data_IF_957591325131
#
_entry.id   IF_957591325131
#
_cell.length_a   1.000
_cell.length_b   1.000
_cell.length_c   1.000
_cell.angle_alpha   90.00
_cell.angle_beta   90.00
_cell.angle_gamma   90.00
#
_symmetry.space_group_name_H-M   'P 1'
#
loop_
_entity.id
_entity.type
_entity.pdbx_description
1 polymer ?
#
# COMPACT_ATOMS: atom_id res chain seq x y z
N UNK A 1 -4.75 -18.21 -19.49
CA UNK A 1 -3.60 -17.76 -17.82
C UNK A 1 -4.06 -17.73 -16.47
N UNK A 2 -3.32 -17.78 -15.44
CA UNK A 2 -3.90 -18.31 -14.06
C UNK A 2 -4.19 -16.79 -13.70
N UNK A 3 -5.65 -16.96 -12.92
CA UNK A 3 -6.62 -16.44 -11.98
C UNK A 3 -5.46 -15.16 -11.24
N UNK A 4 -4.33 -15.83 -10.79
CA UNK A 4 -3.43 -15.07 -9.54
C UNK A 4 -2.72 -14.14 -10.94
N UNK A 5 -2.41 -14.89 -11.74
CA UNK A 5 -1.32 -13.95 -12.96
C UNK A 5 -1.52 -12.71 -13.48
N UNK A 6 -3.06 -13.14 -13.59
CA UNK A 6 -4.12 -11.85 -13.90
C UNK A 6 -4.33 -11.10 -12.36
N UNK A 7 -4.53 -11.28 -11.00
CA UNK A 7 -3.97 -10.70 -9.99
C UNK A 7 -2.96 -9.98 -10.06
N UNK A 8 -2.11 -10.28 -10.38
CA UNK A 8 -0.63 -9.88 -10.10
C UNK A 8 -0.13 -8.54 -11.37
N UNK A 9 -0.40 -8.89 -12.56
CA UNK A 9 -0.63 -7.76 -13.65
C UNK A 9 -1.63 -6.75 -13.44
N UNK A 10 -2.70 -6.57 -12.66
CA UNK A 10 -3.92 -5.55 -12.23
C UNK A 10 -3.42 -4.73 -10.98
N UNK A 11 -2.48 -5.82 -10.46
CA UNK A 11 -1.84 -5.03 -9.11
C UNK A 11 -0.59 -4.34 -9.00
N UNK A 12 0.09 -4.43 -10.46
CA UNK A 12 1.48 -3.90 -10.82
C UNK A 12 0.62 -2.76 -11.54
N UNK A 13 -0.35 -2.87 -12.71
CA UNK A 13 -0.80 -1.49 -12.74
C UNK A 13 -1.43 -0.28 -11.64
N UNK A 14 -2.14 -1.24 -10.66
CA UNK A 14 -2.26 -0.51 -9.69
C UNK A 14 -1.58 0.29 -9.12
N UNK A 15 0.02 -0.31 -8.66
CA UNK A 15 0.35 -0.01 -8.00
C UNK A 15 1.52 0.99 -8.30
N UNK A 16 1.36 1.00 -10.11
CA UNK A 16 2.23 2.11 -10.78
C UNK A 16 0.99 3.38 -10.93
N UNK A 17 -0.37 2.71 -10.85
CA UNK A 17 -1.73 4.30 -10.88
C UNK A 17 -1.74 4.73 -9.49
N UNK A 18 -1.18 4.09 -8.81
CA UNK A 18 -1.30 4.99 -7.36
C UNK A 18 0.15 5.95 -7.30
N UNK A 19 1.20 5.80 -7.62
CA UNK A 19 1.74 6.72 -7.49
C UNK A 19 1.58 7.58 -8.75
N UNK A 20 0.43 7.91 -10.34
CA UNK A 20 -0.14 8.77 -11.17
C UNK A 20 -1.14 9.06 -10.51
N UNK A 21 -2.39 8.45 -10.10
CA UNK A 21 -3.52 9.12 -10.02
C UNK A 21 -3.89 9.65 -8.36
N UNK A 22 -3.15 10.50 -7.99
CA UNK A 22 -2.99 10.94 -6.66
C UNK A 22 -3.74 12.70 -7.15
N UNK A 23 -4.94 12.97 -8.18
CA UNK A 23 -5.81 14.28 -8.14
C UNK A 23 -6.92 13.88 -6.93
N UNK A 24 -7.03 12.68 -6.48
CA UNK A 24 -8.52 12.69 -5.85
C UNK A 24 -8.00 12.55 -4.01
N UNK A 25 -6.94 12.89 -3.97
CA UNK A 25 -6.94 13.56 -2.41
C UNK A 25 -7.92 15.13 -2.37
N UNK A 26 -8.15 15.57 -3.71
CA UNK A 26 -9.21 16.94 -3.06
C UNK A 26 -10.33 16.34 -2.41
N UNK A 27 -11.20 15.68 -2.35
CA UNK A 27 -12.39 15.40 -1.45
C UNK A 27 -12.25 15.14 -0.13
N UNK A 28 -10.82 14.36 0.53
CA UNK A 28 -10.88 14.44 1.68
C UNK A 28 -10.44 16.07 2.73
N UNK A 29 -11.71 16.96 2.19
CA UNK A 29 -11.62 17.88 3.14
C UNK A 29 -11.42 17.52 4.52
N UNK A 30 -10.42 18.66 4.80
CA UNK A 30 -10.21 18.70 6.35
C UNK A 30 -11.65 18.67 7.41
N UNK A 31 -11.64 17.89 8.24
CA UNK A 31 -12.88 18.03 8.99
C UNK A 31 -12.98 19.11 9.47
N UNK A 32 -13.85 19.83 10.00
CA UNK A 32 -14.34 21.36 11.23
C UNK A 32 -14.09 21.09 12.53
N UNK A 33 -12.88 21.32 12.84
CA UNK A 33 -12.55 20.86 13.98
C UNK A 33 -13.70 20.53 15.17
N UNK A 34 -13.50 18.82 15.56
CA UNK A 34 -14.43 18.52 16.67
C UNK A 34 -14.37 18.87 17.72
N UNK A 35 -15.59 19.50 18.38
CA UNK A 35 -15.43 20.03 19.89
C UNK A 35 -14.79 18.87 20.60
N UNK A 36 -13.89 18.89 21.68
CA UNK A 36 -12.51 18.35 22.55
C UNK A 36 -13.30 16.87 23.03
N UNK A 37 -13.17 16.22 22.38
CA UNK A 37 -14.16 14.81 22.89
C UNK A 37 -12.79 14.42 23.96
N UNK A 38 -12.89 13.78 24.61
CA UNK A 38 -11.90 12.67 25.77
C UNK A 38 -11.30 12.20 24.44
N UNK A 39 -9.69 11.84 24.62
CA UNK A 39 -8.93 11.15 23.61
C UNK A 39 -9.19 9.70 23.64
N UNK A 40 -9.57 9.20 23.01
CA UNK A 40 -9.70 7.83 23.04
C UNK A 40 -8.46 6.63 23.02
N UNK A 41 -8.44 6.19 24.24
CA UNK A 41 -7.33 5.25 24.48
C UNK A 41 -7.08 3.98 23.69
N UNK A 42 -5.98 3.26 23.33
CA UNK A 42 -6.08 2.65 22.40
C UNK A 42 -4.15 1.68 22.77
N UNK A 43 -4.53 0.18 23.15
CA UNK A 43 -3.20 -0.34 23.88
C UNK A 43 -2.52 -1.28 22.73
N UNK A 44 -3.50 -1.67 21.81
CA UNK A 44 -2.59 -2.50 21.06
C UNK A 44 -3.28 -1.49 19.36
N UNK A 45 -2.49 -2.60 18.06
CA UNK A 45 -2.92 -1.46 16.86
C UNK A 45 -3.97 -2.43 16.36
N UNK A 46 -4.44 -2.99 16.96
CA UNK A 46 -5.92 -4.42 16.61
C UNK A 46 -6.96 -3.44 16.29
N UNK A 47 -7.17 -2.59 17.71
CA UNK A 47 -8.37 -2.44 18.82
C UNK A 47 -8.75 -1.35 17.77
N UNK A 48 -7.28 -0.24 17.43
CA UNK A 48 -7.11 1.28 16.95
C UNK A 48 -7.70 0.92 15.28
N UNK A 49 -7.10 -0.15 14.62
CA UNK A 49 -7.56 -0.45 13.07
C UNK A 49 -9.07 -1.25 13.26
N UNK A 50 -10.09 -1.81 13.89
CA UNK A 50 -10.65 -2.02 14.15
C UNK A 50 -11.85 -0.91 14.12
N UNK A 51 -11.88 0.07 15.00
CA UNK A 51 -12.84 1.23 15.13
C UNK A 51 -12.28 2.17 13.65
N UNK A 52 -10.68 2.18 12.81
CA UNK A 52 -10.71 3.10 11.89
C UNK A 52 -11.47 2.68 10.25
N UNK A 53 -11.66 1.35 10.77
CA UNK A 53 -12.18 0.47 9.31
C UNK A 53 -13.88 0.73 10.06
N UNK A 54 -14.45 0.67 11.20
CA UNK A 54 -15.92 0.30 11.31
C UNK A 54 -15.88 -1.14 11.77
N UNK A 55 -15.15 -2.24 12.09
CA UNK A 55 -15.09 -3.44 12.14
C UNK A 55 -15.86 -3.35 13.96
N UNK A 56 -16.97 -3.72 14.07
CA UNK A 56 -17.70 -4.09 15.06
C UNK A 56 -19.00 -3.48 15.21
N UNK A 57 -18.85 -2.31 15.83
CA UNK A 57 -20.06 -1.16 16.23
C UNK A 57 -19.68 -0.24 15.17
N UNK A 58 -20.81 0.53 14.23
CA UNK A 58 -20.39 1.40 13.24
C UNK A 58 -20.78 3.04 14.29
N UNK A 59 -21.43 2.92 15.38
CA UNK A 59 -21.39 4.30 15.81
C UNK A 59 -20.17 4.57 16.74
N UNK A 60 -19.49 3.53 16.70
CA UNK A 60 -17.58 3.54 17.82
C UNK A 60 -16.86 3.88 16.00
N UNK A 61 -17.01 3.94 15.10
CA UNK A 61 -16.28 4.32 14.27
C UNK A 61 -15.20 5.56 14.25
N UNK A 62 -13.90 5.00 14.04
CA UNK A 62 -13.11 6.58 14.23
C UNK A 62 -12.92 7.20 13.19
N UNK A 63 -13.62 8.71 13.03
CA UNK A 63 -13.64 9.52 12.53
C UNK A 63 -12.31 10.83 12.49
N UNK A 64 -12.20 10.99 11.13
CA UNK A 64 -10.98 12.28 11.38
C UNK A 64 -11.79 13.11 12.31
N UNK A 65 -10.63 14.18 12.43
CA UNK A 65 -10.88 15.19 13.68
C UNK A 65 -11.04 14.78 14.70
N UNK A 66 -11.27 12.91 15.17
CA UNK A 66 -10.93 12.12 16.80
C UNK A 66 -9.79 12.37 17.33
N UNK A 67 -9.71 12.73 18.53
CA UNK A 67 -8.49 12.73 19.61
C UNK A 67 -8.41 11.32 19.42
N UNK A 68 -7.02 10.57 20.21
CA UNK A 68 -6.81 9.43 20.39
C UNK A 68 -5.23 9.58 21.04
N UNK A 69 -5.59 8.47 21.92
CA UNK A 69 -4.46 8.08 22.71
C UNK A 69 -3.46 6.66 22.42
N UNK A 70 -2.55 6.92 21.90
CA UNK A 70 -1.83 5.55 21.80
C UNK A 70 -0.54 5.03 22.94
N UNK A 71 -1.14 3.56 23.81
CA UNK A 71 -0.42 3.40 24.73
C UNK A 71 0.86 2.34 24.67
N UNK A 72 1.92 3.03 24.98
CA UNK A 72 3.02 1.57 24.78
C UNK A 72 3.25 1.15 23.65
N UNK A 73 3.35 2.23 22.79
CA UNK A 73 3.80 2.08 21.24
C UNK A 73 5.19 2.11 20.69
N UNK A 74 5.83 1.75 19.95
CA UNK A 74 6.99 1.61 19.77
C UNK A 74 7.25 2.72 18.66
N UNK A 75 8.05 3.72 18.49
CA UNK A 75 8.16 4.29 17.30
C UNK A 75 9.57 4.14 16.44
N UNK A 76 8.96 4.25 14.73
CA UNK A 76 9.65 3.80 14.26
C UNK A 76 10.19 4.57 12.51
N UNK A 77 10.74 4.84 12.05
CA UNK A 77 10.65 5.65 11.06
C UNK A 77 10.25 4.71 9.48
N UNK A 78 10.21 3.28 9.75
CA UNK A 78 9.31 2.69 8.66
C UNK A 78 7.97 2.80 8.87
N UNK A 79 7.29 3.52 8.31
CA UNK A 79 5.50 4.04 7.81
C UNK A 79 5.23 2.14 7.21
N UNK A 80 4.14 1.62 7.41
CA UNK A 80 3.49 0.89 6.64
C UNK A 80 3.33 1.23 5.16
N UNK A 81 3.65 0.58 4.13
CA UNK A 81 3.39 0.68 2.51
C UNK A 81 1.92 1.05 2.25
N UNK A 82 0.74 0.85 2.86
CA UNK A 82 -0.45 0.67 2.94
C UNK A 82 -0.97 0.93 4.25
N UNK A 83 -0.76 1.84 4.77
CA UNK A 83 -1.67 1.77 7.01
C UNK A 83 -2.87 1.15 6.47
N UNK A 84 -3.37 0.59 7.54
CA UNK A 84 -4.51 -0.27 7.67
C UNK A 84 -4.75 -1.63 7.02
N UNK A 85 -3.82 -1.81 5.67
CA UNK A 85 -4.07 -2.93 5.19
C UNK A 85 -4.02 -4.15 5.42
N UNK A 86 -3.33 -4.26 6.55
CA UNK A 86 -2.58 -5.42 7.33
C UNK A 86 -3.88 -6.20 7.89
N UNK A 87 -4.82 -4.73 8.60
CA UNK A 87 -6.00 -5.39 9.19
C UNK A 87 -7.08 -5.58 8.64
N UNK A 88 -7.07 -5.79 7.06
CA UNK A 88 -8.54 -6.06 6.60
C UNK A 88 -8.55 -7.53 6.44
N UNK A 89 -10.05 -7.82 6.86
CA UNK A 89 -10.35 -9.23 6.24
C UNK A 89 -9.90 -9.88 5.02
N UNK A 90 -10.25 -9.61 4.23
CA UNK A 90 -9.59 -10.08 3.01
C UNK A 90 -7.83 -10.16 3.04
N UNK A 91 -7.63 -8.88 3.48
CA UNK A 91 -6.05 -9.46 3.46
C UNK A 91 -5.13 -10.15 4.68
N UNK A 92 -6.54 -10.54 5.70
CA UNK A 92 -6.26 -12.17 6.10
C UNK A 92 -6.19 -12.99 4.98
N UNK A 93 -7.12 -12.98 4.91
CA UNK A 93 -7.17 -14.15 3.91
C UNK A 93 -6.03 -14.60 2.66
N UNK A 94 -5.31 -13.53 2.19
CA UNK A 94 -4.48 -13.44 1.53
C UNK A 94 -3.02 -13.79 2.04
N UNK A 95 -3.11 -13.32 3.41
CA UNK A 95 -1.53 -14.06 3.90
C UNK A 95 -1.83 -15.34 4.36
N UNK A 96 -3.23 -15.71 4.80
CA UNK A 96 -3.62 -16.98 4.55
C UNK A 96 -3.29 -18.47 3.28
N UNK A 97 -3.40 -17.65 2.11
CA UNK A 97 -3.86 -18.32 1.09
C UNK A 97 -2.18 -18.62 0.69
N UNK A 98 -1.19 -17.28 1.12
CA UNK A 98 0.13 -17.39 0.94
C UNK A 98 1.10 -18.30 1.67
N UNK A 99 0.38 -19.06 2.34
CA UNK A 99 0.69 -20.72 2.83
C UNK A 99 1.26 -21.54 2.10
N UNK A 100 0.26 -21.70 1.42
CA UNK A 100 0.32 -23.11 0.04
C UNK A 100 1.59 -22.61 -1.10
N UNK A 101 1.49 -21.16 -1.00
CA UNK A 101 3.03 -20.58 -1.67
C UNK A 101 4.32 -20.63 -1.09
N UNK A 102 4.83 -21.73 -0.44
CA UNK A 102 5.86 -22.21 0.11
C UNK A 102 6.89 -23.38 -0.68
N UNK A 103 7.91 -22.61 -0.73
CA UNK A 103 8.92 -24.09 -1.08
C UNK A 103 9.80 -24.37 -0.30
N UNK A 104 10.37 -25.41 -0.05
CA UNK A 104 11.73 -25.73 0.37
C UNK A 104 12.74 -25.47 -0.32
N UNK A 105 13.26 -24.59 -0.53
CA UNK A 105 15.00 -23.80 -0.83
C UNK A 105 15.81 -23.90 -0.16
N UNK A 106 17.03 -25.09 0.04
CA UNK A 106 17.74 -25.09 0.99
C UNK A 106 17.17 -25.82 2.48
N UNK A 107 16.32 -25.96 2.50
CA UNK A 107 15.54 -26.31 3.73
C UNK A 107 15.09 -25.60 4.29
N UNK A 108 14.72 -24.33 4.27
CA UNK A 108 14.21 -23.29 4.17
C UNK A 108 13.09 -23.37 3.01
N UNK A 109 11.61 -22.81 4.15
CA UNK A 109 10.94 -22.36 3.14
C UNK A 109 10.50 -20.95 2.73
N UNK A 110 10.80 -20.86 2.03
CA UNK A 110 10.89 -19.71 0.93
C UNK A 110 9.30 -19.29 0.81
N UNK A 111 9.11 -18.80 0.31
CA UNK A 111 8.06 -17.96 -0.68
C UNK A 111 7.99 -17.79 -1.98
N UNK A 112 7.27 -18.42 -2.92
CA UNK A 112 7.68 -18.18 -4.24
C UNK A 112 7.00 -16.40 -4.42
N UNK A 113 7.04 -15.99 -5.91
CA UNK A 113 6.93 -14.75 -5.94
C UNK A 113 5.58 -14.78 -6.06
N UNK A 114 4.44 -15.29 -5.87
CA UNK A 114 3.11 -15.46 -6.12
C UNK A 114 2.86 -15.76 -4.07
N UNK A 115 3.42 -16.42 -3.60
CA UNK A 115 3.35 -16.25 -1.69
C UNK A 115 3.66 -15.04 -1.45
N UNK A 116 4.91 -14.26 -1.89
CA UNK A 116 5.50 -12.82 -1.22
C UNK A 116 4.56 -12.08 -2.29
N UNK A 117 3.74 -11.83 -3.04
CA UNK A 117 2.97 -10.77 -3.20
C UNK A 117 1.48 -11.25 -2.94
N UNK A 118 1.11 -11.93 -2.36
CA UNK A 118 0.22 -11.96 -1.13
C UNK A 118 -0.01 -11.53 -0.03
N UNK A 119 1.58 -12.05 0.57
CA UNK A 119 2.12 -11.29 1.46
C UNK A 119 1.74 -10.02 1.60
N UNK A 120 2.66 -9.21 0.54
CA UNK A 120 2.34 -7.89 0.27
C UNK A 120 1.46 -7.07 0.20
N UNK A 121 0.26 -7.92 -0.96
CA UNK A 121 -1.36 -7.45 -0.78
C UNK A 121 -1.97 -7.74 0.45
N UNK A 122 -1.88 -8.54 1.58
CA UNK A 122 -1.78 -8.88 3.01
C UNK A 122 -1.50 -7.90 3.86
N UNK A 123 -0.88 -6.44 2.99
CA UNK A 123 -0.52 -5.50 3.84
C UNK A 123 1.12 -5.73 5.22
N UNK A 124 1.69 -6.43 4.30
CA UNK A 124 3.01 -6.93 4.65
C UNK A 124 4.35 -5.63 3.90
N UNK A 125 4.68 -4.79 4.33
CA UNK A 125 5.82 -4.29 3.46
C UNK A 125 5.82 -2.78 4.28
N UNK A 126 6.83 -1.96 4.78
CA UNK A 126 6.75 -0.68 4.86
C UNK A 126 7.87 0.42 4.18
N UNK A 127 7.75 1.73 4.30
CA UNK A 127 8.49 2.65 3.34
C UNK A 127 9.00 3.60 4.52
N UNK A 128 10.55 3.84 4.37
CA UNK A 128 11.15 5.04 4.61
C UNK A 128 10.76 6.22 4.12
N UNK A 129 10.52 7.21 4.04
CA UNK A 129 10.72 8.49 3.88
C UNK A 129 11.06 9.71 4.17
N UNK A 130 11.77 10.52 3.16
CA UNK A 130 12.61 11.72 4.10
C UNK A 130 11.86 12.77 4.61
N UNK A 131 12.21 13.50 5.89
CA UNK A 131 11.55 14.32 6.16
C UNK A 131 11.11 15.35 5.47
N UNK A 132 10.34 16.68 5.67
CA UNK A 132 9.88 17.70 5.22
C UNK A 132 10.36 18.87 5.79
N UNK A 133 10.50 19.99 5.66
CA UNK A 133 11.18 21.00 6.19
C UNK A 133 11.03 21.41 7.65
N UNK A 134 9.06 21.15 7.99
CA UNK A 134 8.65 21.61 9.34
C UNK A 134 8.48 19.56 9.90
N UNK A 135 7.83 18.51 9.05
CA UNK A 135 7.38 17.02 9.93
C UNK A 135 8.17 15.87 9.09
N UNK A 136 7.93 14.86 9.42
CA UNK A 136 8.01 13.60 8.98
C UNK A 136 6.89 13.05 9.77
N UNK A 137 6.83 11.91 8.61
CA UNK A 137 6.07 10.81 8.80
C UNK A 137 6.52 9.36 8.92
N UNK A 138 6.16 8.97 10.98
CA UNK A 138 6.83 7.70 10.95
C UNK A 138 5.69 6.73 11.61
N UNK A 139 6.20 5.82 11.73
CA UNK A 139 4.96 4.54 12.35
C UNK A 139 5.01 4.35 13.83
N UNK A 140 4.07 3.98 14.45
CA UNK A 140 4.17 3.44 15.70
C UNK A 140 3.42 2.35 15.96
N UNK A 141 3.67 1.95 16.66
CA UNK A 141 3.87 0.00 16.56
C UNK A 141 3.70 -0.40 18.10
N UNK A 142 2.77 -0.95 18.95
CA UNK A 142 2.39 -1.46 20.61
C UNK A 142 2.99 -3.44 20.18
N UNK A 143 3.04 -3.51 18.53
CA UNK A 143 3.56 -4.95 18.68
C UNK A 143 5.42 -5.05 18.39
N UNK A 144 5.19 -4.16 17.88
CA UNK A 144 6.91 -3.74 17.39
C UNK A 144 7.33 -4.40 15.97
N UNK A 145 5.81 -5.10 14.79
CA UNK A 145 5.86 -5.20 13.59
C UNK A 145 5.31 -4.10 12.91
N UNK A 146 6.38 -3.27 12.39
CA UNK A 146 5.54 -1.77 12.20
C UNK A 146 4.81 -1.77 10.69
N UNK A 147 4.66 -2.91 10.19
CA UNK A 147 3.94 -2.76 8.63
C UNK A 147 2.03 -3.10 9.17
N UNK A 148 2.44 -3.31 10.72
CA UNK A 148 1.09 -3.40 11.14
C UNK A 148 0.77 -1.71 11.71
N UNK A 149 1.49 -0.98 11.72
CA UNK A 149 1.35 -0.09 13.30
C UNK A 149 0.49 1.18 12.59
N UNK A 150 -0.10 2.24 13.21
CA UNK A 150 -0.36 3.44 12.85
C UNK A 150 0.65 4.52 12.32
N UNK A 151 0.04 5.37 11.47
CA UNK A 151 1.13 6.36 10.59
C UNK A 151 1.06 7.34 11.70
N UNK A 152 2.58 7.88 12.04
CA UNK A 152 2.20 9.22 12.77
C UNK A 152 2.91 10.22 12.16
N UNK A 153 1.83 11.36 12.05
CA UNK A 153 2.43 12.70 11.13
C UNK A 153 3.49 13.97 12.57
N UNK A 154 4.42 13.63 12.82
CA UNK A 154 5.26 14.75 13.62
C UNK A 154 5.80 15.94 13.10
N UNK A 155 5.42 16.79 13.86
CA UNK A 155 5.82 18.18 13.69
C UNK A 155 7.76 18.13 13.94
N UNK A 156 8.85 18.84 13.37
CA UNK A 156 9.99 18.74 13.70
C UNK A 156 10.63 19.21 14.82
N UNK A 157 9.77 20.31 15.83
CA UNK A 157 10.40 20.83 16.47
C UNK A 157 9.65 19.63 17.57
N UNK A 158 8.77 19.01 17.99
CA UNK A 158 8.34 17.67 18.32
C UNK A 158 9.29 16.60 18.51
N UNK A 159 9.97 16.63 16.99
CA UNK A 159 10.55 15.22 16.58
C UNK A 159 12.42 15.67 17.44
N UNK A 160 12.52 16.72 17.48
CA UNK A 160 14.42 16.84 17.93
C UNK A 160 14.21 16.82 18.82
N UNK A 161 13.46 17.54 20.00
CA UNK A 161 13.48 16.36 21.41
C UNK A 161 13.97 15.61 21.44
N UNK A 162 13.87 14.04 20.86
CA UNK A 162 14.06 12.79 20.95
C UNK A 162 15.26 12.32 20.24
N UNK A 163 16.35 13.49 19.24
CA UNK A 163 17.58 12.86 18.57
C UNK A 163 17.00 12.24 17.25
N UNK A 164 18.60 11.46 17.03
CA UNK A 164 18.44 10.98 15.59
C UNK A 164 17.62 10.04 15.32
N UNK A 165 17.65 9.14 16.45
CA UNK A 165 16.81 7.35 16.59
C UNK A 165 16.78 7.33 17.53
N UNK A 166 14.78 7.91 17.69
CA UNK A 166 13.76 7.43 18.89
C UNK A 166 13.01 5.92 17.84
N UNK A 167 13.86 5.45 17.25
CA UNK A 167 13.44 3.79 16.80
C UNK A 167 13.38 2.84 17.88
N UNK A 168 12.56 2.02 18.59
CA UNK A 168 12.26 1.26 19.08
C UNK A 168 11.66 1.77 20.71
N UNK A 169 11.95 3.39 20.44
CA UNK A 169 11.24 4.11 22.28
C UNK A 169 9.93 3.95 21.99
N UNK A 170 9.52 3.49 23.41
CA UNK A 170 8.27 2.83 23.64
C UNK A 170 7.65 4.73 24.50
N UNK A 171 6.51 5.06 24.08
CA UNK A 171 6.03 6.06 24.04
C UNK A 171 4.36 5.71 24.06
N UNK A 172 3.68 6.64 25.26
CA UNK A 172 2.43 6.80 24.71
C UNK A 172 2.48 8.33 23.85
N UNK A 173 1.63 8.06 22.94
CA UNK A 173 1.20 9.53 22.05
C UNK A 173 -0.71 9.69 22.25
N UNK A 174 -0.36 11.17 22.47
CA UNK A 174 -1.53 12.19 22.41
C UNK A 174 -1.58 12.69 20.96
N UNK A 175 -2.78 12.60 20.33
CA UNK A 175 -2.97 13.42 19.14
C UNK A 175 -4.40 13.67 18.04
N UNK A 176 -4.52 13.98 17.41
CA UNK A 176 -5.67 14.14 16.17
C UNK A 176 -5.71 13.21 15.03
N UNK A 177 -6.23 12.20 14.64
CA UNK A 177 -6.86 11.63 13.66
C UNK A 177 -6.92 12.47 12.74
N UNK A 178 -6.06 12.53 11.50
CA UNK A 178 -6.12 13.45 10.57
C UNK A 178 -6.12 13.39 9.03
N UNK A 179 -6.35 13.72 7.74
CA UNK A 179 -5.62 13.25 6.86
C UNK A 179 -4.20 13.38 6.63
N UNK A 180 -3.58 12.60 5.93
CA UNK A 180 -2.13 12.45 5.69
C UNK A 180 -1.26 13.53 4.92
N UNK A 181 -0.61 14.92 5.35
CA UNK A 181 -0.65 15.82 4.20
C UNK A 181 -0.12 15.16 2.74
N UNK A 182 -0.54 15.84 1.92
CA UNK A 182 -0.60 15.77 0.41
C UNK A 182 0.87 14.92 -0.21
N UNK A 183 1.82 15.76 0.29
CA UNK A 183 3.43 15.19 -0.23
C UNK A 183 3.61 13.86 0.62
N UNK A 184 3.45 13.07 1.85
CA UNK A 184 3.54 12.06 2.18
C UNK A 184 2.70 11.35 1.64
N UNK A 185 1.27 11.67 1.29
CA UNK A 185 0.38 10.40 0.66
C UNK A 185 0.59 10.37 -1.03
N UNK A 186 1.46 11.14 -1.44
CA UNK A 186 2.36 10.34 -2.76
C UNK A 186 3.12 9.05 -2.42
N UNK A 187 3.50 8.89 -1.22
CA UNK A 187 4.74 7.50 -1.26
C UNK A 187 4.09 6.41 -0.75
N UNK A 188 3.04 6.62 0.09
CA UNK A 188 1.97 5.70 0.87
C UNK A 188 1.04 5.35 -0.18
N UNK A 189 0.41 3.95 -0.31
CA UNK A 189 -0.62 3.42 -1.62
C UNK A 189 -1.95 4.03 -0.89
N UNK A 190 -3.02 3.49 -1.59
CA UNK A 190 -4.31 3.64 -1.41
C UNK A 190 -4.79 1.98 -1.25
N UNK A 191 -5.93 1.91 -0.48
CA UNK A 191 -6.89 0.80 -0.64
C UNK A 191 -8.53 1.48 -0.26
N UNK A 192 -9.40 0.82 -1.25
CA UNK A 192 -10.70 0.75 -0.81
C UNK A 192 -11.19 0.97 0.76
N UNK A 193 -12.06 1.64 1.19
CA UNK A 193 -12.44 1.30 2.44
C UNK A 193 -11.49 2.11 3.67
N UNK A 194 -10.30 2.25 3.06
CA UNK A 194 -8.82 2.80 4.50
C UNK A 194 -9.10 4.36 4.33
N UNK A 195 -9.36 4.96 5.17
CA UNK A 195 -8.94 6.57 5.27
C UNK A 195 -8.08 6.48 5.24
N UNK A 196 -7.02 7.50 4.73
CA UNK A 196 -5.56 7.94 4.09
C UNK A 196 -5.56 8.78 5.26
N UNK A 197 -5.66 8.55 6.24
CA UNK A 197 -5.09 9.48 7.91
C UNK A 197 -3.91 9.14 8.43
N UNK A 198 -2.94 10.03 9.46
CA UNK A 198 -2.57 9.47 10.47
C UNK A 198 -2.41 10.09 11.94
N UNK A 199 -1.88 9.99 12.99
CA UNK A 199 -1.94 10.63 13.95
C UNK A 199 -1.25 11.83 13.93
N UNK A 200 -1.39 13.55 13.96
CA UNK A 200 -0.82 14.27 13.75
C UNK A 200 -0.50 14.52 15.78
N UNK A 201 0.43 14.83 15.71
CA UNK A 201 1.53 15.00 17.08
C UNK A 201 2.09 16.52 16.53
N UNK A 202 2.01 17.58 17.56
CA UNK A 202 2.17 18.74 16.67
C UNK A 202 3.31 19.15 18.20
N UNK A 203 3.44 19.28 19.61
CA UNK A 203 4.17 19.36 20.56
C UNK A 203 4.93 17.94 21.34
N UNK A 204 6.07 18.53 22.14
CA UNK A 204 6.63 17.59 22.84
C UNK A 204 6.03 17.10 23.69
N UNK A 205 4.92 17.82 24.33
CA UNK A 205 4.10 17.32 25.32
C UNK A 205 3.19 16.05 25.00
N UNK A 206 2.84 16.31 23.65
CA UNK A 206 1.64 15.23 22.85
C UNK A 206 2.80 13.87 22.73
N UNK A 207 3.69 13.77 23.52
CA UNK A 207 4.78 12.31 23.20
C UNK A 207 5.61 12.09 24.95
N UNK A 208 5.16 11.27 25.40
CA UNK A 208 5.62 10.80 26.65
C UNK A 208 6.52 9.43 26.32
N UNK A 209 7.91 10.03 26.47
CA UNK A 209 8.57 8.39 26.59
C UNK A 209 8.40 7.19 27.74
N UNK A 210 8.52 6.63 27.62
CA UNK A 210 8.43 5.48 28.55
C UNK A 210 9.68 4.76 28.99
N UNK A 211 10.27 3.93 27.91
CA UNK A 211 11.45 2.95 28.04
C UNK A 211 11.82 3.28 26.70
N UNK A 212 13.10 2.37 26.19
CA UNK A 212 13.95 2.04 24.89
C UNK A 212 13.46 0.12 25.29
N UNK A 213 12.71 -0.52 24.04
CA UNK A 213 12.37 -1.33 23.99
C UNK A 213 12.38 -2.25 22.29
N UNK A 214 13.56 -3.33 22.55
CA UNK A 214 14.26 -3.86 21.57
C UNK A 214 13.91 -5.39 21.64
N UNK A 215 14.14 -6.17 20.26
CA UNK A 215 14.02 -5.38 19.07
C UNK A 215 12.83 -4.49 18.62
N UNK A 216 12.45 -4.18 17.17
CA UNK A 216 11.67 -3.89 16.18
C UNK A 216 11.81 -4.70 15.00
N UNK A 217 10.81 -4.80 14.51
CA UNK A 217 10.74 -5.54 12.87
C UNK A 217 9.68 -4.96 12.25
N UNK A 218 10.90 -4.78 11.04
CA UNK A 218 10.52 -3.76 9.58
C UNK A 218 10.01 -4.93 8.06
N UNK A 219 9.67 -4.21 7.14
CA UNK A 219 9.38 -5.56 5.96
C UNK A 219 10.09 -4.77 4.63
N UNK A 220 10.92 -4.94 4.51
CA UNK A 220 11.73 -4.18 2.85
C UNK A 220 10.72 -4.93 1.87
N UNK A 221 10.29 -4.24 0.67
CA UNK A 221 9.85 -4.68 -0.44
C UNK A 221 9.95 -4.59 -1.75
N UNK A 222 10.11 -4.91 -3.03
CA UNK A 222 10.12 -4.15 -3.89
C UNK A 222 9.22 -5.22 -5.14
N UNK A 223 8.67 -4.82 -6.57
CA UNK A 223 7.69 -4.63 -7.08
C UNK A 223 8.98 -5.33 -7.89
N UNK A 224 9.00 -6.34 -9.11
CA UNK A 224 9.93 -6.56 -9.82
C UNK A 224 9.44 -7.02 -11.09
N UNK A 225 10.17 -7.22 -12.46
CA UNK A 225 9.72 -7.67 -13.57
C UNK A 225 10.59 -9.26 -13.62
N UNK A 226 9.93 -9.95 -13.97
CA UNK A 226 11.21 -11.10 -14.78
C UNK A 226 10.44 -12.32 -15.76
N UNK A 227 10.97 -12.68 -16.32
CA UNK A 227 10.08 -13.83 -17.04
C UNK A 227 9.92 -15.12 -16.51
N UNK A 228 8.75 -15.66 -16.73
CA UNK A 228 8.23 -16.66 -15.84
C UNK A 228 8.63 -17.42 -16.98
N UNK A 229 8.30 -19.69 -16.68
CA UNK A 229 9.33 -20.65 -17.44
C UNK A 229 8.49 -20.79 -19.12
N UNK A 230 7.39 -19.87 -19.09
CA UNK A 230 6.32 -19.49 -20.56
C UNK A 230 6.86 -18.74 -20.93
N UNK A 231 8.00 -18.27 -20.89
CA UNK A 231 8.65 -16.93 -21.16
C UNK A 231 8.41 -15.79 -21.13
N UNK A 232 6.90 -15.99 -20.40
CA UNK A 232 6.04 -14.19 -19.82
C UNK A 232 6.58 -13.59 -19.43
N UNK A 233 6.68 -12.48 -19.27
CA UNK A 233 6.71 -11.20 -18.63
C UNK A 233 5.26 -11.55 -17.31
N UNK A 234 6.43 -11.61 -16.07
CA UNK A 234 5.65 -11.28 -14.85
C UNK A 234 5.73 -10.18 -14.24
N UNK A 235 5.27 -9.78 -13.34
CA UNK A 235 5.34 -8.99 -12.44
C UNK A 235 5.15 -9.21 -11.05
N UNK A 236 5.65 -9.56 -9.89
CA UNK A 236 5.67 -9.74 -8.49
C UNK A 236 6.00 -8.87 -7.44
N UNK A 237 5.81 -8.76 -6.37
CA UNK A 237 6.17 -8.41 -5.29
C UNK A 237 7.38 -9.50 -4.57
N UNK A 238 8.32 -8.88 -4.24
CA UNK A 238 9.47 -9.76 -3.37
C UNK A 238 9.59 -8.84 -1.98
N UNK A 239 9.81 -9.64 -0.73
CA UNK A 239 9.18 -8.77 0.25
C UNK A 239 10.44 -9.37 1.48
N UNK A 240 11.33 -8.84 2.53
CA UNK A 240 11.94 -9.79 3.30
C UNK A 240 11.86 -8.57 4.99
N UNK A 241 11.64 -9.33 5.54
CA UNK A 241 11.66 -8.80 7.27
C UNK A 241 12.86 -8.81 7.80
N UNK A 242 13.44 -7.35 8.41
CA UNK A 242 14.78 -7.55 8.71
C UNK A 242 14.26 -6.95 10.47
N UNK A 243 15.07 -7.25 11.39
CA UNK A 243 14.98 -6.42 12.76
C UNK A 243 16.11 -4.77 12.46
N UNK A 244 15.24 -4.19 13.19
CA UNK A 244 15.95 -2.95 13.26
C UNK A 244 16.47 -2.73 14.47
N UNK A 245 17.82 -1.73 14.61
CA UNK A 245 18.52 -1.53 15.93
C UNK A 245 19.04 -3.47 16.63
N UNK A 246 19.73 -4.08 16.23
CA UNK A 246 20.05 -5.27 16.69
C UNK A 246 20.80 -4.79 17.43
N UNK A 247 21.32 -3.84 17.95
CA UNK A 247 22.25 -3.57 18.82
C UNK A 247 22.45 -4.28 20.68
N UNK A 248 23.61 -5.10 20.47
CA UNK A 248 23.76 -5.36 22.04
C UNK A 248 23.66 -4.35 23.05
N UNK A 249 23.00 -4.34 24.36
CA UNK A 249 22.46 -3.20 25.50
C UNK A 249 23.98 -3.39 25.85
N UNK A 250 25.20 -3.65 25.29
CA UNK A 250 26.89 -3.23 25.44
C UNK A 250 27.32 -2.19 24.68
N UNK A 251 26.62 -1.72 23.31
CA UNK A 251 27.39 -0.68 22.41
C UNK A 251 26.28 0.12 22.37
N UNK A 252 27.22 1.30 21.86
CA UNK A 252 26.06 2.85 21.32
C UNK A 252 26.03 2.26 19.73
N UNK A 253 25.10 2.86 19.40
CA UNK A 253 24.18 2.84 17.57
C UNK A 253 25.01 3.09 16.79
N UNK A 254 26.34 2.67 16.32
CA UNK A 254 27.20 2.77 15.30
C UNK A 254 27.21 1.81 14.01
N UNK A 255 26.73 1.79 13.16
CA UNK A 255 26.93 1.27 11.42
C UNK A 255 25.99 -0.20 11.30
N UNK A 256 25.77 -0.64 12.34
CA UNK A 256 25.11 -1.79 12.65
C UNK A 256 23.21 -1.78 12.25
N UNK A 257 22.94 -0.48 12.49
CA UNK A 257 21.60 -0.18 11.87
C UNK A 257 21.38 -0.36 10.17
N UNK A 258 22.86 -0.10 9.67
CA UNK A 258 22.56 0.19 8.24
C UNK A 258 23.01 -1.55 7.88
N UNK A 259 23.53 -2.01 8.01
CA UNK A 259 23.50 -3.53 8.18
C UNK A 259 22.27 -4.55 8.22
N UNK A 260 21.67 -4.22 8.59
CA UNK A 260 20.03 -4.70 8.79
C UNK A 260 19.23 -4.69 7.62
N UNK A 261 19.26 -3.07 7.49
CA UNK A 261 18.67 -2.67 5.96
C UNK A 261 19.12 -3.04 4.71
N UNK A 262 20.81 -3.31 4.88
CA UNK A 262 21.47 -3.53 3.74
C UNK A 262 21.47 -5.35 3.56
N UNK A 263 21.31 -5.85 4.24
CA UNK A 263 20.73 -7.62 4.62
C UNK A 263 19.84 -7.52 3.67
N UNK A 264 18.62 -6.88 4.48
CA UNK A 264 17.40 -6.64 3.25
C UNK A 264 17.61 -6.68 1.70
N UNK A 265 18.29 -5.51 1.53
CA UNK A 265 18.08 -5.26 0.23
C UNK A 265 19.42 -6.41 -0.54
N UNK A 266 20.19 -6.57 -0.09
CA UNK A 266 20.89 -8.05 -0.64
C UNK A 266 20.30 -9.31 -0.77
N UNK A 267 19.01 -9.61 0.12
CA UNK A 267 18.32 -10.95 -0.04
C UNK A 267 16.98 -10.39 -0.96
N UNK A 268 16.81 -9.08 -1.30
CA UNK A 268 16.00 -9.05 -1.77
C UNK A 268 16.65 -8.91 -3.79
N UNK A 269 18.03 -8.65 -3.89
CA UNK A 269 18.58 -8.54 -4.77
C UNK A 269 19.22 -10.04 -5.58
N UNK A 270 19.59 -10.82 -4.09
CA UNK A 270 19.53 -12.02 -4.70
C UNK A 270 18.14 -12.90 -4.93
N UNK A 271 17.23 -13.04 -4.30
CA UNK A 271 15.87 -13.37 -4.76
C UNK A 271 15.34 -12.97 -6.30
N UNK A 272 15.48 -11.39 -6.79
CA UNK A 272 14.85 -11.23 -8.51
C UNK A 272 16.16 -11.18 -9.07
N UNK A 273 17.60 -11.37 -8.61
CA UNK A 273 18.50 -12.20 -9.43
C UNK A 273 18.09 -13.81 -9.71
N UNK A 274 17.57 -14.54 -8.74
CA UNK A 274 17.23 -15.45 -9.00
C UNK A 274 16.28 -16.24 -10.08
N UNK A 275 15.05 -15.01 -10.61
CA UNK A 275 14.70 -15.22 -11.41
C UNK A 275 15.03 -14.56 -12.56
N UNK A 276 15.87 -14.25 -12.55
CA UNK A 276 16.95 -13.45 -13.48
C UNK A 276 15.94 -11.91 -14.01
N UNK A 277 14.99 -11.48 -12.66
CA UNK A 277 14.50 -10.12 -12.78
C UNK A 277 14.79 -8.87 -13.03
N UNK A 278 14.44 -7.69 -12.64
CA UNK A 278 14.30 -6.39 -12.53
C UNK A 278 13.52 -5.72 -11.27
N UNK A 279 14.40 -4.77 -10.38
CA UNK A 279 13.60 -4.34 -9.46
C UNK A 279 12.72 -3.16 -9.88
N UNK A 280 11.74 -2.56 -9.55
CA UNK A 280 11.07 -1.89 -10.92
C UNK A 280 10.89 -0.75 -9.42
N UNK A 281 10.42 -1.07 -8.33
CA UNK A 281 10.28 0.27 -6.83
C UNK A 281 11.25 -0.07 -5.88
N UNK A 282 11.64 0.99 -5.03
CA UNK A 282 12.52 1.19 -3.85
C UNK A 282 11.44 1.29 -2.79
N UNK A 283 12.26 0.86 -1.82
CA UNK A 283 10.82 1.17 -0.28
C UNK A 283 11.79 1.97 0.85
N UNK A 284 13.07 2.65 0.20
CA UNK A 284 13.63 3.64 1.56
C UNK A 284 14.00 5.05 0.28
N UNK A 285 13.32 6.05 0.52
CA UNK A 285 13.47 7.53 0.40
C UNK A 285 14.88 7.92 0.63
N UNK A 286 15.34 7.47 1.95
CA UNK A 286 16.71 8.04 2.64
C UNK A 286 17.64 7.74 1.76
N UNK A 287 17.48 6.17 1.45
CA UNK A 287 19.15 5.56 1.07
C UNK A 287 18.30 4.30 -0.46
N UNK A 288 18.10 4.80 -1.51
CA UNK A 288 17.96 3.60 -2.63
C UNK A 288 18.83 2.66 -2.74
N UNK A 289 18.38 1.61 -2.78
CA UNK A 289 18.88 -0.17 -2.40
C UNK A 289 19.19 -0.47 -4.18
N UNK A 290 18.59 -0.32 -5.14
CA UNK A 290 18.19 -0.91 -6.55
C UNK A 290 18.13 0.15 -7.16
N UNK A 291 19.15 0.49 -8.47
CA UNK A 291 18.57 0.89 -9.80
C UNK A 291 17.25 0.75 -10.40
N UNK A 292 16.09 1.00 -9.79
CA UNK A 292 14.97 0.77 -9.92
C UNK A 292 14.05 1.63 -10.60
N UNK A 293 12.92 1.07 -11.73
CA UNK A 293 12.78 1.48 -12.87
C UNK A 293 11.87 2.74 -12.02
N UNK A 294 11.25 2.82 -10.92
CA UNK A 294 10.53 3.89 -10.26
C UNK A 294 11.11 4.29 -8.96
N UNK A 295 12.51 4.75 -8.37
CA UNK A 295 12.80 4.66 -7.33
C UNK A 295 11.93 5.84 -6.59
N UNK A 296 11.72 5.62 -4.78
CA UNK A 296 10.73 6.20 -4.62
C UNK A 296 11.21 7.74 -4.38
N UNK A 297 12.36 7.65 -3.95
CA UNK A 297 13.22 9.31 -3.93
C UNK A 297 12.56 10.19 -5.22
N UNK A 298 12.76 9.80 -6.46
CA UNK A 298 12.53 10.23 -7.80
C UNK A 298 10.77 10.48 -7.61
N UNK A 299 10.19 9.91 -7.13
CA UNK A 299 8.27 9.80 -7.34
C UNK A 299 8.43 10.91 -6.25
N UNK A 300 8.96 11.04 -4.91
CA UNK A 300 8.33 12.01 -3.68
C UNK A 300 9.15 13.38 -4.74
N UNK A 301 9.75 13.27 -4.64
CA UNK A 301 10.76 14.57 -5.24
C UNK A 301 10.14 15.31 -6.72
N UNK A 302 9.41 14.46 -7.20
CA UNK A 302 8.24 14.76 -8.56
C UNK A 302 9.23 14.59 -9.19
N UNK A 303 10.22 14.02 -9.74
CA UNK A 303 11.50 14.11 -10.54
C UNK A 303 11.38 12.78 -11.19
N UNK A 304 10.85 11.91 -11.24
CA UNK A 304 9.99 10.81 -12.61
C UNK A 304 9.47 11.83 -13.39
N UNK A 305 9.86 11.52 -14.52
CA UNK A 305 9.35 12.19 -15.57
C UNK A 305 7.71 11.22 -16.08
N UNK A 306 6.73 12.17 -16.11
CA UNK A 306 5.88 11.29 -16.10
C UNK A 306 5.75 10.56 -17.69
N UNK A 307 6.42 10.43 -18.63
CA UNK A 307 6.64 10.18 -19.35
C UNK A 307 7.12 8.76 -19.30
N UNK A 308 8.32 8.53 -18.54
CA UNK A 308 8.28 7.33 -17.71
C UNK A 308 7.67 6.54 -17.16
N UNK A 309 6.29 7.08 -16.50
CA UNK A 309 5.68 6.68 -15.67
C UNK A 309 4.43 6.41 -16.42
N UNK A 310 4.09 6.66 -17.06
CA UNK A 310 3.23 6.50 -18.20
C UNK A 310 3.81 4.81 -19.45
N UNK A 311 4.97 4.92 -19.58
CA UNK A 311 5.92 4.16 -20.01
C UNK A 311 5.65 2.42 -19.26
N UNK A 312 6.07 2.76 -18.01
CA UNK A 312 5.87 2.07 -16.97
C UNK A 312 4.37 1.32 -17.31
N UNK A 313 3.13 1.99 -16.71
CA UNK A 313 1.48 1.55 -16.85
C UNK A 313 1.55 1.05 -18.18
N UNK A 314 1.95 1.73 -19.42
CA UNK A 314 1.56 0.77 -20.83
C UNK A 314 2.51 0.25 -20.82
N UNK A 315 3.93 -0.30 -20.26
CA UNK A 315 4.55 -1.43 -19.93
C UNK A 315 3.91 -2.81 -19.54
N UNK A 316 3.35 -2.26 -18.64
CA UNK A 316 2.62 -3.53 -17.69
C UNK A 316 1.42 -4.08 -18.41
N UNK A 317 0.07 -2.95 -18.60
CA UNK A 317 -0.63 -3.11 -19.44
C UNK A 317 -0.08 -3.97 -20.75
N UNK A 318 0.17 -3.86 -21.71
CA UNK A 318 1.07 -4.80 -22.98
C UNK A 318 1.45 -6.01 -22.51
N UNK A 319 1.73 -6.09 -22.01
CA UNK A 319 3.01 -7.29 -21.47
C UNK A 319 2.20 -8.43 -20.87
N UNK A 320 0.79 -8.24 -19.48
CA UNK A 320 0.71 -8.73 -19.12
C UNK A 320 -1.08 -8.71 -18.82
N UNK A 321 -1.90 -7.96 -19.54
CA UNK A 321 -2.82 -7.90 -20.44
C UNK A 321 -3.42 -8.18 -21.10
N UNK A 322 -2.31 -7.93 -21.74
CA UNK A 322 -2.68 -8.34 -23.36
C UNK A 322 -3.74 -9.23 -24.20
N UNK A 323 -4.21 -8.91 -25.27
CA UNK A 323 -5.38 -10.78 -25.52
C UNK A 323 -5.64 -11.38 -25.15
N UNK A 324 -3.85 -12.29 -26.05
CA UNK A 324 -4.03 -13.70 -25.81
C UNK A 324 -3.58 -14.23 -24.37
N UNK A 325 -3.98 -13.14 -23.31
CA UNK A 325 -3.80 -13.58 -21.93
C UNK A 325 -4.83 -13.01 -21.03
N UNK A 326 -6.00 -12.45 -21.59
CA UNK A 326 -6.94 -11.95 -20.86
C UNK A 326 -8.26 -12.23 -21.76
N UNK A 327 -9.89 -12.79 -21.38
CA UNK A 327 -10.84 -12.77 -22.18
C UNK A 327 -11.87 -11.60 -22.09
N UNK A 328 -11.15 -10.41 -23.15
CA UNK A 328 -12.26 -9.28 -23.27
C UNK A 328 -13.27 -9.64 -24.03
N UNK A 329 -13.53 -10.77 -24.41
CA UNK A 329 -15.18 -10.94 -24.89
C UNK A 329 -16.20 -11.14 -23.78
N UNK A 330 -15.34 -11.38 -22.63
CA UNK A 330 -16.29 -11.37 -20.98
C UNK A 330 -16.92 -10.47 -20.58
N UNK A 331 -16.47 -9.67 -21.25
CA UNK A 331 -16.15 -8.03 -20.44
C UNK A 331 -18.02 -7.65 -19.87
N UNK A 332 -18.59 -7.43 -21.09
CA UNK A 332 -20.22 -7.29 -20.84
C UNK A 332 -21.11 -8.31 -19.86
N UNK A 333 -20.71 -9.45 -20.23
CA UNK A 333 -21.22 -10.80 -19.22
C UNK A 333 -20.83 -10.37 -18.10
N UNK A 334 -19.59 -10.65 -17.43
CA UNK A 334 -19.09 -10.27 -16.41
C UNK A 334 -19.57 -8.90 -16.17
N UNK A 335 -20.14 -8.15 -16.40
CA UNK A 335 -20.68 -6.50 -15.71
C UNK A 335 -21.89 -7.06 -15.49
N UNK A 336 -22.46 -6.94 -16.51
CA UNK A 336 -23.94 -7.72 -16.05
C UNK A 336 -24.13 -8.91 -15.20
N UNK A 337 -23.50 -9.79 -15.02
CA UNK A 337 -23.63 -10.87 -13.59
C UNK A 337 -23.03 -10.19 -12.15
N UNK A 338 -22.20 -9.73 -12.30
CA UNK A 338 -21.34 -9.57 -10.92
C UNK A 338 -21.48 -7.72 -10.04
N UNK A 339 -22.22 -6.80 -10.90
CA UNK A 339 -22.12 -5.28 -10.69
C UNK A 339 -23.55 -4.82 -11.20
N UNK A 340 -24.08 -3.97 -10.27
CA UNK A 340 -24.83 -3.38 -10.41
C UNK A 340 -24.97 -1.93 -11.19
N UNK A 341 -25.93 -1.25 -11.58
CA UNK A 341 -25.48 0.24 -12.43
C UNK A 341 -25.19 0.92 -11.49
N UNK A 342 -25.13 1.29 -10.45
CA UNK A 342 -24.41 2.19 -9.28
C UNK A 342 -22.76 1.99 -9.27
N UNK A 343 -22.25 0.29 -9.18
CA UNK A 343 -21.46 -0.07 -9.18
C UNK A 343 -20.43 -0.20 -10.51
N UNK A 344 -21.18 -0.06 -11.65
CA UNK A 344 -20.86 0.38 -13.21
C UNK A 344 -20.82 1.65 -13.26
N UNK A 345 -21.30 2.47 -12.34
CA UNK A 345 -20.82 4.19 -12.40
C UNK A 345 -19.82 4.39 -11.48
N UNK A 346 -19.73 3.58 -10.30
CA UNK A 346 -18.31 3.60 -9.71
C UNK A 346 -17.05 3.76 -10.27
N UNK A 347 -16.96 2.24 -11.27
CA UNK A 347 -15.78 1.24 -12.14
C UNK A 347 -15.65 2.79 -12.95
N UNK A 348 -16.77 3.08 -13.63
CA UNK A 348 -16.99 4.33 -14.79
C UNK A 348 -15.85 5.57 -14.53
N UNK A 349 -16.56 6.27 -12.90
CA UNK A 349 -15.74 7.24 -12.73
C UNK A 349 -14.11 7.03 -11.83
N UNK A 350 -14.00 6.00 -11.16
CA UNK A 350 -12.55 5.66 -10.13
C UNK A 350 -11.68 5.30 -11.27
N UNK A 351 -11.80 4.01 -12.39
CA UNK A 351 -11.09 3.54 -12.71
C UNK A 351 -10.75 4.18 -14.49
N UNK A 352 -11.96 5.06 -14.69
CA UNK A 352 -11.96 5.84 -16.52
C UNK A 352 -11.86 6.99 -16.39
N UNK A 353 -12.27 7.64 -15.08
CA UNK A 353 -12.68 9.12 -14.80
C UNK A 353 -13.20 9.74 -15.93
N UNK A 354 -14.65 8.80 -16.32
CA UNK A 354 -15.68 9.34 -17.06
C UNK A 354 -17.03 9.14 -16.06
N UNK A 355 -18.17 10.23 -16.06
CA UNK A 355 -19.37 10.07 -15.61
C UNK A 355 -19.98 8.86 -16.79
N UNK A 356 -20.65 8.22 -16.17
CA UNK A 356 -21.44 7.13 -16.95
C UNK A 356 -22.67 7.97 -17.97
N UNK A 357 -22.97 8.76 -17.20
CA UNK A 357 -23.85 9.73 -17.47
C UNK A 357 -23.73 10.82 -19.04
N UNK A 358 -22.63 11.01 -19.18
CA UNK A 358 -22.09 11.04 -20.41
C UNK A 358 -22.26 10.62 -21.59
N UNK A 359 -21.86 9.14 -21.25
CA UNK A 359 -22.08 8.20 -22.35
C UNK A 359 -23.14 7.44 -22.43
N UNK A 360 -23.94 7.56 -21.46
CA UNK A 360 -25.73 7.10 -21.82
C UNK A 360 -26.56 7.76 -20.59
N UNK A 361 -27.62 7.94 -20.86
CA UNK A 361 -28.82 8.77 -20.41
C UNK A 361 -28.96 8.20 -18.47
N UNK A 362 -29.05 9.38 -17.31
CA UNK A 362 -28.87 8.84 -16.54
C UNK A 362 -30.17 7.68 -16.13
N UNK A 363 -31.39 7.22 -17.06
CA UNK A 363 -32.04 6.42 -16.76
C UNK A 363 -32.33 4.85 -17.74
N UNK A 364 -30.99 4.94 -18.47
CA UNK A 364 -30.65 3.70 -18.67
C UNK A 364 -30.66 2.28 -18.12
N UNK A 365 -31.27 1.54 -18.82
CA UNK A 365 -30.92 0.12 -17.55
C UNK A 365 -28.88 -0.33 -17.70
N UNK A 366 -28.94 -0.97 -16.92
CA UNK A 366 -27.88 -1.93 -16.64
C UNK A 366 -27.38 -2.47 -17.98
N UNK A 367 -27.99 -2.80 -18.58
CA UNK A 367 -27.49 -3.64 -19.99
C UNK A 367 -26.90 -2.34 -20.76
N UNK A 368 -27.29 -1.24 -21.07
CA UNK A 368 -27.18 -0.07 -22.09
C UNK A 368 -26.09 0.51 -21.32
N UNK A 369 -25.65 0.00 -20.15
CA UNK A 369 -24.62 1.11 -19.27
C UNK A 369 -23.78 0.52 -19.59
N UNK A 370 -23.46 -0.99 -19.34
CA UNK A 370 -22.20 -1.69 -19.90
C UNK A 370 -22.26 -1.72 -21.09
N UNK A 371 -23.09 -1.78 -22.08
CA UNK A 371 -22.06 -1.52 -23.67
C UNK A 371 -22.08 -0.19 -23.94
N UNK A 372 -22.13 0.99 -23.28
CA UNK A 372 -21.91 2.21 -23.51
C UNK A 372 -20.47 2.55 -22.76
N UNK A 373 -20.63 1.95 -21.67
CA UNK A 373 -19.19 1.37 -21.14
C UNK A 373 -18.25 0.36 -21.81
N UNK A 374 -18.27 -0.17 -22.31
CA UNK A 374 -17.03 -1.08 -23.17
C UNK A 374 -17.33 -0.24 -24.19
N UNK A 375 -18.08 -0.08 -25.16
CA UNK A 375 -17.90 0.91 -26.44
C UNK A 375 -16.74 2.00 -26.13
N UNK A 376 -17.38 2.97 -25.53
CA UNK A 376 -16.58 3.40 -24.83
C UNK A 376 -15.01 2.96 -24.43
N UNK A 377 -14.60 2.39 -23.99
CA UNK A 377 -13.31 1.69 -23.66
C UNK A 377 -12.32 0.93 -24.95
N UNK A 378 -13.43 0.54 -26.04
CA UNK A 378 -12.62 -0.08 -27.39
C UNK A 378 -12.66 1.16 -27.93
N UNK A 379 -13.28 2.13 -28.09
CA UNK A 379 -13.89 3.11 -29.14
C UNK A 379 -11.87 4.35 -28.18
N UNK A 380 -11.56 4.23 -27.15
CA UNK A 380 -10.40 4.85 -25.97
C UNK A 380 -8.92 4.05 -26.25
N UNK A 381 -9.24 2.66 -26.29
CA UNK A 381 -8.15 1.87 -26.11
C UNK A 381 -7.81 2.19 -24.78
N UNK A 382 -8.64 1.64 -23.67
CA UNK A 382 -8.70 1.57 -22.43
C UNK A 382 -9.49 0.28 -21.59
N UNK A 383 -9.72 -0.74 -22.02
CA UNK A 383 -10.24 -2.10 -21.72
C UNK A 383 -9.42 -2.66 -20.71
N UNK A 384 -8.11 -2.21 -20.86
CA UNK A 384 -7.06 -2.69 -19.46
C UNK A 384 -7.49 -1.81 -18.48
N UNK A 385 -8.05 -0.44 -18.24
CA UNK A 385 -7.96 -0.05 -17.23
C UNK A 385 -9.20 -0.41 -16.73
N UNK A 386 -10.70 -0.10 -17.68
CA UNK A 386 -11.72 -1.38 -17.46
C UNK A 386 -11.50 -2.71 -16.65
N UNK A 387 -10.63 -3.68 -17.24
CA UNK A 387 -10.27 -4.82 -16.89
C UNK A 387 -9.65 -4.62 -14.95
N UNK A 388 -8.85 -3.79 -15.26
CA UNK A 388 -8.24 -3.14 -13.29
C UNK A 388 -8.91 -2.79 -12.99
N UNK A 389 -9.90 -2.52 -12.95
CA UNK A 389 -11.65 -2.24 -12.52
C UNK A 389 -11.92 -3.16 -11.68
N UNK A 390 -12.47 -4.10 -12.69
CA UNK A 390 -13.25 -4.92 -12.66
C UNK A 390 -12.65 -6.02 -11.83
N UNK A 391 -11.42 -6.36 -12.22
CA UNK A 391 -10.51 -7.37 -10.87
C UNK A 391 -10.10 -6.65 -10.01
N UNK A 392 -10.38 -5.41 -9.58
CA UNK A 392 -10.08 -5.07 -8.73
C UNK A 392 -11.58 -5.76 -7.27
N UNK A 393 -12.55 -5.01 -8.15
CA UNK A 393 -13.84 -4.88 -6.93
C UNK A 393 -14.63 -6.11 -6.93
N UNK A 394 -14.20 -6.94 -7.78
CA UNK A 394 -14.11 -8.94 -7.84
C UNK A 394 -13.07 -9.32 -7.71
N UNK A 395 -12.75 -10.54 -6.43
CA UNK A 395 -12.09 -11.28 -6.64
C UNK A 395 -12.61 -12.61 -7.68
N UNK A 396 -13.80 -12.81 -7.69
CA UNK A 396 -14.31 -13.96 -8.69
C UNK A 396 -14.19 -14.10 -10.09
N UNK A 397 -14.09 -12.48 -10.65
CA UNK A 397 -14.09 -12.03 -12.31
C UNK A 397 -12.78 -12.70 -12.85
N UNK A 398 -12.00 -12.89 -11.73
CA UNK A 398 -10.57 -12.93 -12.10
C UNK A 398 -10.09 -14.14 -12.75
N UNK A 399 -10.88 -15.20 -12.26
CA UNK A 399 -11.43 -16.58 -12.74
C UNK A 399 -11.74 -17.17 -13.88
N UNK A 400 -12.89 -15.86 -14.11
CA UNK A 400 -13.43 -15.98 -15.48
C UNK A 400 -13.01 -14.81 -16.88
N UNK A 401 -12.16 -13.80 -16.32
CA UNK A 401 -11.48 -12.89 -17.27
C UNK A 401 -10.08 -14.09 -17.55
N UNK A 402 -9.63 -14.66 -16.50
CA UNK A 402 -8.71 -16.04 -17.57
C UNK A 402 -8.91 -17.10 -18.58
N UNK A 403 -7.89 -16.90 -19.45
CA UNK A 403 -8.07 -17.97 -20.56
C UNK A 403 -8.03 -19.67 -20.35
#
# INVERSE_FOLDING_TARGET
MSSETLLHAVTAVRTAQDYVKLPGYRDLIAPAAAPAAEAREYRDEKDFWSDVLGYGDPMKRLAAGGRVMLRGFRLSPWTPRVPGLFWKAESLQLRANARNERQLAGGLGLYTPVGKTLQVLGGVGNVRLLPSSTSRVICASSSGYYWRGVPVLVQEEAWQMYGDAPVGLEVDLCGVWSPIPREFAQALGGEAGIPRCCLSVSRHDDITPRREVWPGSSSAWSLFEYRGADQRTRFDFVYCTFEINRRSPLRRPTEEDAHSTDEAADFLRGYIGGYHGQALTDFDEEMPHFDAFLPINELMNRQVDPGRLRAFVERVKKRALAPETVRYDRLPQLLMQHFNSDEVRILALDYLSVELEHLVGRTAGLADQVDALVSYCEREDRLEDLIVGIAQERAQTRAELAP
#
